data_IF_180570439833
#
_entry.id   IF_180570439833
#
_cell.length_a   1.000
_cell.length_b   1.000
_cell.length_c   1.000
_cell.angle_alpha   90.00
_cell.angle_beta   90.00
_cell.angle_gamma   90.00
#
_symmetry.space_group_name_H-M   'P 1'
#
loop_
_entity.id
_entity.type
_entity.pdbx_description
1 polymer ?
#
# COMPACT_ATOMS: atom_id res chain seq x y z
N UNK A 1 6.94 24.99 -16.24
CA UNK A 1 6.05 24.57 -15.31
C UNK A 1 5.11 23.80 -15.79
N UNK A 2 5.59 22.53 -15.91
CA UNK A 2 4.55 21.57 -16.23
C UNK A 2 3.60 21.05 -15.55
N UNK A 3 2.29 21.43 -15.42
CA UNK A 3 1.16 20.54 -14.63
C UNK A 3 1.10 19.15 -15.24
N UNK A 4 2.18 18.22 -15.17
CA UNK A 4 1.16 16.79 -15.28
C UNK A 4 0.00 16.45 -14.45
N UNK A 5 -1.10 17.00 -15.17
CA UNK A 5 -2.10 16.34 -14.78
C UNK A 5 -2.87 15.23 -15.60
N UNK A 6 -1.86 14.23 -15.36
CA UNK A 6 -1.84 12.29 -15.42
C UNK A 6 -3.46 12.17 -14.87
N UNK A 7 -4.44 11.66 -16.37
CA UNK A 7 -5.95 11.39 -15.35
C UNK A 7 -5.39 9.61 -15.51
N UNK A 8 -4.34 9.39 -14.38
CA UNK A 8 -4.20 7.83 -14.43
C UNK A 8 -5.34 7.62 -13.40
N UNK A 9 -6.30 6.54 -13.35
CA UNK A 9 -7.11 6.11 -12.72
C UNK A 9 -6.94 5.15 -11.58
N UNK A 10 -6.98 6.35 -10.80
CA UNK A 10 -6.66 6.34 -9.04
C UNK A 10 -5.56 8.00 -8.57
N UNK A 11 -5.61 8.42 -9.45
CA UNK A 11 -4.83 10.08 -8.79
C UNK A 11 -6.07 10.83 -8.87
N UNK A 12 -6.51 11.39 -7.78
CA UNK A 12 -7.47 12.30 -7.85
C UNK A 12 -6.27 13.69 -7.77
N UNK A 13 -6.55 14.55 -8.95
CA UNK A 13 -5.71 15.79 -8.96
C UNK A 13 -6.54 16.72 -7.53
N UNK A 14 -5.67 17.05 -7.04
CA UNK A 14 -6.86 18.25 -5.60
C UNK A 14 -5.58 19.61 -5.39
N UNK A 15 -5.89 20.67 -5.53
CA UNK A 15 -5.56 21.74 -4.66
C UNK A 15 -6.53 21.45 -3.94
N UNK A 16 -6.44 21.16 -2.06
CA UNK A 16 -7.79 21.00 -1.69
C UNK A 16 -7.27 21.94 -0.61
N UNK A 17 -8.25 23.42 -0.37
CA UNK A 17 -8.31 24.18 1.08
C UNK A 17 -8.39 23.44 2.38
N UNK A 18 -8.15 24.24 3.54
CA UNK A 18 -7.89 23.89 4.54
C UNK A 18 -8.93 23.12 5.02
N UNK A 19 -9.03 21.70 5.97
CA UNK A 19 -10.14 21.29 6.70
C UNK A 19 -10.65 19.70 5.80
N UNK A 20 -10.04 19.59 4.69
CA UNK A 20 -10.45 18.36 4.54
C UNK A 20 -9.69 16.90 3.93
N UNK A 21 -10.28 15.85 4.20
CA UNK A 21 -9.51 14.70 4.47
C UNK A 21 -8.90 14.40 3.18
N UNK A 22 -7.67 13.87 2.99
CA UNK A 22 -7.44 13.23 1.97
C UNK A 22 -6.77 12.00 1.92
N UNK A 23 -8.03 11.39 1.75
CA UNK A 23 -7.54 9.38 2.00
C UNK A 23 -6.75 9.52 0.47
N UNK A 24 -4.87 9.29 1.01
CA UNK A 24 -4.55 8.61 0.48
C UNK A 24 -4.78 6.78 0.56
N UNK A 25 -5.15 6.58 -0.84
CA UNK A 25 -5.82 4.98 -0.81
C UNK A 25 -4.68 3.93 -0.64
N UNK A 26 -4.68 3.88 0.76
CA UNK A 26 -3.63 3.11 1.33
C UNK A 26 -3.55 1.72 0.12
N UNK A 27 -4.22 1.39 -0.55
CA UNK A 27 -4.21 0.87 -1.70
C UNK A 27 -5.79 0.72 -2.38
N UNK A 28 -5.91 0.43 -3.71
CA UNK A 28 -7.44 0.00 -3.85
C UNK A 28 -7.67 -0.98 -3.98
N UNK A 29 -8.43 -1.61 -3.57
CA UNK A 29 -8.63 -3.53 -3.47
C UNK A 29 -9.07 -3.68 -4.68
N UNK A 30 -10.04 -2.66 -5.90
CA UNK A 30 -10.67 -3.65 -7.07
C UNK A 30 -9.92 -3.71 -7.97
N UNK A 31 -8.58 -2.84 -7.86
CA UNK A 31 -7.25 -3.12 -8.84
C UNK A 31 -6.75 -4.25 -8.42
N UNK A 32 -6.82 -4.34 -7.33
CA UNK A 32 -6.10 -6.17 -6.82
C UNK A 32 -7.47 -7.41 -7.20
N UNK A 33 -8.40 -6.86 -7.09
CA UNK A 33 -9.52 -8.20 -7.04
C UNK A 33 -9.65 -7.92 -8.89
N UNK A 34 -9.53 -7.44 -9.78
CA UNK A 34 -9.59 -7.19 -10.77
C UNK A 34 -7.82 -8.34 -11.37
N UNK A 35 -7.00 -8.17 -10.96
CA UNK A 35 -5.62 -9.35 -10.58
C UNK A 35 -5.95 -10.81 -10.09
N UNK A 36 -6.55 -10.55 -9.27
CA UNK A 36 -6.91 -11.64 -8.68
C UNK A 36 -7.75 -12.95 -9.38
N UNK A 37 -8.92 -12.12 -9.97
CA UNK A 37 -9.66 -12.46 -10.77
C UNK A 37 -9.12 -13.24 -12.31
N UNK A 38 -8.33 -12.70 -12.49
CA UNK A 38 -7.10 -13.44 -14.01
C UNK A 38 -6.10 -14.44 -13.11
N UNK A 39 -6.06 -15.04 -11.96
CA UNK A 39 -5.56 -15.72 -11.57
C UNK A 39 -4.54 -15.51 -11.15
N UNK A 40 -3.99 -14.55 -10.80
CA UNK A 40 -3.16 -13.59 -10.65
C UNK A 40 -2.36 -13.52 -8.70
N UNK A 41 -1.60 -14.21 -8.64
CA UNK A 41 -1.16 -14.34 -6.99
C UNK A 41 -1.02 -12.92 -6.46
N UNK A 42 -0.97 -12.04 -5.80
CA UNK A 42 -0.68 -11.01 -5.26
C UNK A 42 -0.17 -10.91 -4.05
N UNK A 43 1.05 -10.82 -3.72
CA UNK A 43 2.03 -10.89 -2.43
C UNK A 43 1.87 -9.60 -1.93
N UNK A 44 1.62 -9.34 -0.68
CA UNK A 44 1.92 -7.42 0.16
C UNK A 44 2.61 -7.43 1.29
N UNK A 45 3.69 -7.21 1.32
CA UNK A 45 4.82 -7.06 2.22
C UNK A 45 4.39 -5.49 3.12
N UNK A 46 3.54 -5.48 4.27
CA UNK A 46 3.54 -4.00 4.98
C UNK A 46 4.02 -3.76 5.48
N UNK A 47 4.84 -2.33 5.93
CA UNK A 47 6.07 -1.91 6.65
C UNK A 47 5.53 -0.87 7.06
N UNK A 48 4.79 -0.93 8.39
CA UNK A 48 4.34 0.53 9.35
C UNK A 48 4.90 1.67 8.82
N UNK A 49 4.71 2.51 8.86
CA UNK A 49 5.17 4.11 8.60
C UNK A 49 4.78 4.19 10.22
N UNK A 50 6.22 4.69 10.69
CA UNK A 50 5.90 6.07 12.16
C UNK A 50 5.00 6.90 11.88
N UNK A 51 3.93 7.01 12.86
CA UNK A 51 3.36 8.00 13.11
C UNK A 51 4.11 9.79 13.37
N UNK A 52 3.96 10.41 12.63
CA UNK A 52 4.23 11.81 13.19
C UNK A 52 3.37 12.75 14.05
N UNK A 53 4.19 12.70 15.14
CA UNK A 53 3.70 13.85 16.23
C UNK A 53 3.75 15.00 16.58
N UNK A 54 4.37 15.82 15.75
CA UNK A 54 4.46 17.11 15.22
C UNK A 54 4.30 17.50 13.83
N UNK A 55 3.62 17.23 12.91
CA UNK A 55 3.54 17.43 11.69
C UNK A 55 3.18 18.86 11.15
N UNK A 56 3.76 18.82 9.96
CA UNK A 56 4.27 20.44 9.85
C UNK A 56 3.86 20.51 8.70
N UNK A 57 3.38 21.55 8.51
CA UNK A 57 2.37 22.21 7.06
C UNK A 57 2.74 22.94 5.76
N UNK A 58 4.64 22.63 6.12
CA UNK A 58 5.11 22.85 4.75
C UNK A 58 5.14 22.07 3.68
N UNK A 59 5.12 22.28 2.07
CA UNK A 59 5.21 21.82 0.93
C UNK A 59 3.70 20.63 1.06
N UNK A 60 2.86 20.78 0.74
CA UNK A 60 1.83 19.73 0.79
C UNK A 60 1.38 19.10 1.59
N UNK A 61 1.64 19.48 3.00
CA UNK A 61 1.18 18.59 3.81
C UNK A 61 1.08 17.25 4.69
N UNK A 62 2.20 16.51 3.59
CA UNK A 62 2.57 14.72 3.64
C UNK A 62 1.92 14.26 5.39
N UNK A 63 2.45 15.29 6.18
CA UNK A 63 2.82 14.24 7.60
C UNK A 63 1.34 14.31 7.92
N UNK A 64 0.40 15.11 7.91
CA UNK A 64 -0.86 15.04 8.04
C UNK A 64 -1.55 14.21 7.07
N UNK A 65 -1.36 13.69 5.78
CA UNK A 65 -2.07 12.93 5.08
C UNK A 65 -1.51 11.29 5.27
N UNK A 66 0.00 11.02 5.86
CA UNK A 66 0.58 9.68 6.34
C UNK A 66 -0.10 9.85 7.53
N UNK A 67 -0.54 10.75 8.13
CA UNK A 67 -0.96 10.40 9.91
C UNK A 67 -2.61 9.85 9.38
N UNK A 68 -3.29 10.29 8.69
CA UNK A 68 -4.79 9.83 8.58
C UNK A 68 -4.80 8.37 7.73
N UNK A 69 -3.68 8.34 6.97
CA UNK A 69 -3.78 7.08 6.19
C UNK A 69 -3.29 5.49 6.94
N UNK A 70 -2.26 5.89 7.82
CA UNK A 70 -1.72 4.83 8.85
C UNK A 70 -2.46 3.71 9.41
N UNK A 71 -3.81 4.45 10.24
CA UNK A 71 -4.95 3.57 10.44
C UNK A 71 -5.89 2.82 9.67
N UNK A 72 -6.00 2.78 8.39
CA UNK A 72 -6.41 2.03 7.59
C UNK A 72 -5.70 1.06 6.35
N UNK A 73 -4.48 1.68 6.54
CA UNK A 73 -3.55 0.81 5.71
C UNK A 73 -3.40 -0.55 5.68
N UNK A 74 -3.50 -1.47 7.40
CA UNK A 74 -3.79 -2.57 7.86
C UNK A 74 -4.69 -3.15 7.08
N UNK A 75 -6.07 -2.53 6.69
CA UNK A 75 -7.30 -3.59 6.40
C UNK A 75 -7.23 -3.48 4.89
N UNK A 76 -6.44 -2.75 4.10
CA UNK A 76 -6.48 -2.31 2.79
C UNK A 76 -5.59 -2.91 2.04
N UNK A 77 -4.58 -3.10 2.51
CA UNK A 77 -3.26 -4.58 2.02
C UNK A 77 -3.73 -5.65 2.40
N UNK A 78 -4.24 -5.77 3.46
CA UNK A 78 -4.78 -7.15 3.58
C UNK A 78 -5.70 -7.44 2.56
N UNK A 79 -6.94 -6.56 2.20
CA UNK A 79 -8.19 -7.08 1.79
C UNK A 79 -7.17 -7.19 0.18
N UNK A 80 -5.97 -6.35 -0.52
CA UNK A 80 -5.42 -6.22 -1.80
C UNK A 80 -4.70 -7.73 -2.15
N UNK A 81 -4.02 -8.34 -0.81
CA UNK A 81 -3.59 -9.66 -0.93
C UNK A 81 -4.32 -10.46 -1.53
N UNK A 82 -3.62 -11.22 -1.88
CA UNK A 82 -4.03 -12.81 -2.42
C UNK A 82 -3.89 -13.74 -0.66
N UNK A 83 -5.10 -14.24 -0.21
CA UNK A 83 -5.69 -15.45 1.06
C UNK A 83 -3.94 -16.24 1.13
N UNK A 84 -3.58 -15.77 1.90
CA UNK A 84 -2.29 -16.38 2.62
C UNK A 84 -0.91 -15.15 2.48
N UNK A 85 -1.08 -14.33 1.87
CA UNK A 85 -0.02 -13.37 1.30
C UNK A 85 0.10 -12.57 1.46
N UNK A 86 -0.18 -11.88 2.45
CA UNK A 86 -0.11 -10.64 3.57
C UNK A 86 0.96 -10.87 4.38
N UNK A 87 1.67 -10.30 4.57
CA UNK A 87 3.14 -10.38 5.91
C UNK A 87 3.05 -8.94 6.22
N UNK A 88 3.33 -8.29 7.41
CA UNK A 88 3.78 -6.95 8.14
C UNK A 88 5.01 -7.72 8.58
N UNK A 89 6.06 -6.52 8.53
CA UNK A 89 7.18 -6.40 9.21
C UNK A 89 7.44 -5.18 9.07
N UNK A 90 8.34 -4.99 11.18
CA UNK A 90 8.39 -3.80 11.56
C UNK A 90 10.10 -3.52 12.10
N UNK A 91 10.49 -4.71 11.77
CA UNK A 91 12.11 -4.48 11.59
C UNK A 91 12.74 -5.16 10.58
N UNK A 92 14.42 -4.45 10.40
CA UNK A 92 15.14 -5.14 9.51
C UNK A 92 15.23 -6.41 9.46
N UNK A 93 15.08 -7.46 10.63
CA UNK A 93 14.99 -8.91 10.71
C UNK A 93 14.30 -9.12 9.98
N UNK A 94 12.69 -8.70 10.70
CA UNK A 94 11.43 -9.39 10.16
C UNK A 94 11.24 -8.85 8.46
N UNK A 95 11.86 -7.88 8.24
CA UNK A 95 11.86 -7.64 6.69
C UNK A 95 12.44 -8.40 5.56
N UNK A 96 13.37 -8.91 6.42
CA UNK A 96 14.54 -10.11 5.32
C UNK A 96 13.88 -11.49 5.49
N UNK A 97 13.18 -11.51 6.91
CA UNK A 97 12.42 -13.32 7.17
C UNK A 97 11.08 -12.91 6.11
N UNK A 98 10.69 -11.79 5.93
CA UNK A 98 9.07 -11.68 5.03
C UNK A 98 9.59 -12.27 3.47
N UNK A 99 10.15 -11.01 3.02
CA UNK A 99 11.29 -11.18 1.80
C UNK A 99 11.36 -12.64 1.63
N UNK A 100 12.03 -13.35 2.32
CA UNK A 100 12.55 -14.63 2.33
C UNK A 100 11.13 -15.84 2.10
N UNK A 101 10.55 -15.48 3.16
CA UNK A 101 9.17 -16.12 3.18
C UNK A 101 8.54 -15.83 1.81
N UNK A 102 8.07 -14.99 1.27
CA UNK A 102 7.47 -14.52 0.37
C UNK A 102 8.23 -14.79 -0.94
N UNK A 103 9.19 -14.96 -1.04
CA UNK A 103 10.05 -15.91 -2.39
C UNK A 103 9.99 -17.20 -2.20
N UNK A 104 10.12 -17.99 -1.35
CA UNK A 104 10.19 -19.47 -0.78
C UNK A 104 8.18 -19.75 -1.11
N UNK A 105 7.13 -18.83 -0.83
CA UNK A 105 6.27 -19.24 -1.31
C UNK A 105 5.83 -19.22 -3.17
N UNK A 106 6.50 -18.28 -3.02
CA UNK A 106 6.79 -17.50 -4.98
C UNK A 106 7.32 -19.25 -5.38
N UNK A 107 8.05 -19.53 -5.13
CA UNK A 107 8.61 -20.69 -6.06
C UNK A 107 8.07 -21.78 -5.87
N UNK A 108 7.10 -22.13 -4.44
CA UNK A 108 6.52 -23.31 -4.43
C UNK A 108 5.28 -23.12 -5.12
N UNK A 109 4.66 -22.20 -5.51
CA UNK A 109 3.35 -22.11 -6.21
C UNK A 109 3.96 -22.54 -7.82
N UNK A 110 4.91 -21.96 -8.01
CA UNK A 110 5.06 -22.18 -9.52
C UNK A 110 5.66 -23.49 -10.51
N UNK A 111 6.05 -24.30 -8.39
CA UNK A 111 6.40 -25.54 -9.25
C UNK A 111 5.09 -26.54 -8.97
N UNK A 112 4.16 -25.98 -8.39
CA UNK A 112 2.93 -26.86 -8.20
C UNK A 112 1.74 -27.04 -9.78
N UNK A 113 2.65 -25.66 -10.41
CA UNK A 113 1.78 -25.45 -12.07
C UNK A 113 2.44 -25.79 -13.07
N UNK A 114 3.36 -26.96 -12.70
CA UNK A 114 4.37 -27.53 -13.82
C UNK A 114 3.51 -29.23 -13.77
#
# INVERSE_FOLDING_TARGET
HETSTGNWPGVTPYPTPLGMTVSIRAMDPALCNALKARGITVSVLEIPYPTFTSPKPFAASQEFKANDAVPNLPTAMKACASPGFYRQADSPSDIAAAMQDMFAQAVQSARLTQ
#
